data_IF_422406697543
#
_entry.id   IF_422406697543
#
_cell.length_a   1.000
_cell.length_b   1.000
_cell.length_c   1.000
_cell.angle_alpha   90.00
_cell.angle_beta   90.00
_cell.angle_gamma   90.00
#
_symmetry.space_group_name_H-M   'P 1'
#
loop_
_entity.id
_entity.type
_entity.pdbx_description
1 polymer ?
#
# COMPACT_ATOMS: atom_id res chain seq x y z
N UNK A 1 4.06 3.94 -2.22
CA UNK A 1 2.74 2.78 -1.73
C UNK A 1 2.34 2.23 -2.92
N UNK A 2 2.32 0.96 -3.42
CA UNK A 2 1.42 0.36 -4.79
C UNK A 2 0.69 -0.08 -4.18
N UNK A 3 -0.77 -0.01 -5.12
CA UNK A 3 -1.71 -0.88 -4.93
C UNK A 3 -2.45 -1.54 -5.99
N UNK A 4 -3.52 -2.46 -6.29
CA UNK A 4 -4.29 -3.37 -7.19
C UNK A 4 -5.66 -2.14 -7.13
N UNK A 5 -5.47 -1.49 -8.71
CA UNK A 5 -6.63 -0.61 -8.92
C UNK A 5 -7.62 -1.46 -8.74
N UNK A 6 -8.00 -2.57 -9.25
CA UNK A 6 -9.59 -3.14 -9.28
C UNK A 6 -10.15 -3.43 -7.41
N UNK A 7 -9.12 -3.70 -7.21
CA UNK A 7 -9.46 -4.33 -5.39
C UNK A 7 -9.02 -3.34 -4.36
N UNK A 8 -8.24 -2.32 -4.80
CA UNK A 8 -7.94 -1.78 -3.35
C UNK A 8 -7.02 -2.41 -2.68
N UNK A 9 -6.53 -3.59 -2.76
CA UNK A 9 -5.48 -4.16 -1.83
C UNK A 9 -3.99 -3.29 -2.10
N UNK A 10 -3.66 -2.99 -0.64
CA UNK A 10 -2.09 -2.72 -0.91
C UNK A 10 -1.21 -3.45 -0.85
N UNK A 11 -0.32 -3.80 -1.62
CA UNK A 11 0.44 -4.54 -2.33
C UNK A 11 2.08 -4.38 -1.50
N UNK A 12 2.17 -2.80 -2.00
CA UNK A 12 3.45 -2.87 -1.30
C UNK A 12 4.02 -1.52 -0.69
N UNK A 13 4.32 -0.66 0.43
CA UNK A 13 4.77 0.38 1.33
C UNK A 13 6.07 0.56 1.45
N UNK A 14 6.66 1.57 1.21
CA UNK A 14 7.94 1.68 1.55
C UNK A 14 7.91 3.42 1.88
N UNK A 15 8.66 3.61 2.59
CA UNK A 15 8.52 4.87 3.75
C UNK A 15 10.20 5.41 3.52
N UNK A 16 10.04 6.13 3.02
CA UNK A 16 11.34 6.88 2.97
C UNK A 16 11.46 8.53 1.80
N UNK A 17 12.31 9.39 1.34
CA UNK A 17 12.49 10.47 0.38
C UNK A 17 12.70 9.80 -0.26
N UNK A 18 11.29 10.61 -1.58
CA UNK A 18 11.35 10.08 -2.65
C UNK A 18 12.90 10.35 -3.56
N UNK A 19 13.29 9.29 -4.13
CA UNK A 19 14.56 8.77 -4.25
C UNK A 19 14.25 7.92 -5.57
N UNK A 20 15.40 7.42 -6.35
CA UNK A 20 15.37 6.18 -7.14
C UNK A 20 15.64 4.94 -6.28
N UNK A 21 16.54 4.96 -5.74
CA UNK A 21 16.41 3.61 -4.90
C UNK A 21 15.41 3.78 -3.89
N UNK A 22 14.61 4.57 -3.43
CA UNK A 22 13.15 4.41 -3.03
C UNK A 22 12.26 3.35 -3.55
N UNK A 23 11.83 4.08 -5.01
CA UNK A 23 11.40 3.80 -5.73
C UNK A 23 11.84 2.15 -6.32
N UNK A 24 13.13 2.06 -6.75
CA UNK A 24 13.76 0.53 -6.89
C UNK A 24 12.84 -0.70 -5.90
N UNK A 25 13.22 0.12 -4.22
CA UNK A 25 12.67 -1.04 -3.33
C UNK A 25 11.49 -1.35 -3.41
N UNK A 26 10.24 -0.56 -3.83
CA UNK A 26 8.91 -0.28 -3.76
C UNK A 26 8.99 -1.05 -5.35
N UNK A 27 9.54 -0.81 -6.50
CA UNK A 27 8.96 -2.48 -7.61
C UNK A 27 9.77 -3.20 -7.38
N UNK A 28 10.54 -3.81 -6.59
CA UNK A 28 10.94 -5.11 -6.25
C UNK A 28 9.88 -5.87 -5.16
N UNK A 29 9.49 -5.31 -4.54
CA UNK A 29 8.82 -5.45 -3.64
C UNK A 29 7.60 -5.57 -3.86
N UNK A 30 6.68 -4.85 -4.84
CA UNK A 30 5.84 -5.35 -5.52
C UNK A 30 5.60 -5.94 -6.70
N UNK A 31 6.67 -6.76 -7.43
CA UNK A 31 7.03 -7.37 -8.70
C UNK A 31 7.36 -9.05 -8.06
N UNK A 32 7.58 -8.91 -6.86
CA UNK A 32 7.73 -10.04 -6.08
C UNK A 32 6.45 -10.46 -5.52
N UNK A 33 5.84 -10.05 -5.38
CA UNK A 33 4.15 -10.11 -5.00
C UNK A 33 3.04 -10.60 -6.17
N UNK A 34 3.06 -9.85 -7.28
CA UNK A 34 2.29 -9.69 -8.18
C UNK A 34 2.92 -10.00 -9.64
N UNK A 35 2.69 -10.65 -10.75
CA UNK A 35 2.92 -10.85 -12.28
C UNK A 35 2.36 -9.75 -13.15
N UNK A 36 1.45 -8.50 -11.94
CA UNK A 36 1.05 -7.45 -13.28
C UNK A 36 2.43 -6.79 -13.96
N UNK A 37 2.16 -6.44 -14.80
CA UNK A 37 2.94 -5.55 -15.64
C UNK A 37 2.57 -4.37 -16.47
N UNK A 38 1.42 -4.15 -15.78
CA UNK A 38 0.43 -2.59 -16.27
C UNK A 38 0.86 -1.72 -14.79
N UNK A 39 1.58 -0.73 -15.00
CA UNK A 39 1.50 0.12 -13.97
C UNK A 39 1.26 1.60 -14.35
N UNK A 40 0.56 1.91 -13.33
CA UNK A 40 0.05 3.76 -13.86
C UNK A 40 0.75 4.25 -12.58
N UNK A 41 1.33 5.50 -12.80
CA UNK A 41 1.87 6.51 -11.87
C UNK A 41 1.16 7.78 -11.78
N UNK A 42 1.44 8.57 -11.01
CA UNK A 42 2.06 9.98 -11.58
C UNK A 42 2.85 10.56 -11.98
N UNK A 43 3.24 11.78 -12.53
CA UNK A 43 4.04 12.85 -13.73
C UNK A 43 5.46 12.71 -13.03
N UNK A 44 5.70 12.12 -12.16
CA UNK A 44 7.38 12.03 -11.25
C UNK A 44 8.10 11.15 -11.97
N UNK A 45 8.80 11.82 -12.67
CA UNK A 45 10.01 11.35 -14.08
C UNK A 45 10.96 10.26 -13.24
N UNK A 46 10.96 9.71 -11.37
CA UNK A 46 11.49 8.82 -11.01
C UNK A 46 11.33 7.52 -11.57
N UNK A 47 9.91 7.34 -11.94
CA UNK A 47 9.12 6.16 -12.38
C UNK A 47 9.78 5.81 -13.80
N UNK A 48 9.91 6.48 -14.45
CA UNK A 48 10.41 6.10 -15.97
C UNK A 48 11.81 5.87 -16.18
N UNK A 49 12.61 6.37 -14.90
CA UNK A 49 14.07 6.11 -15.14
C UNK A 49 14.42 4.49 -14.71
N UNK A 50 13.63 4.03 -13.44
CA UNK A 50 13.38 3.04 -12.60
C UNK A 50 12.48 1.86 -12.93
N UNK A 51 11.27 1.61 -14.00
CA UNK A 51 10.63 0.57 -14.53
C UNK A 51 11.32 0.24 -15.50
N UNK A 52 11.46 -1.40 -15.68
CA UNK A 52 12.06 -1.88 -16.96
C UNK A 52 10.78 -1.86 -18.48
N UNK A 53 11.44 -1.85 -19.47
CA UNK A 53 10.92 -1.55 -20.43
C UNK A 53 9.95 -2.90 -20.68
N UNK A 54 9.85 -3.48 -19.97
CA UNK A 54 8.74 -5.13 -20.05
C UNK A 54 8.02 -4.31 -19.78
N UNK A 55 7.73 -3.64 -18.52
CA UNK A 55 6.57 -2.89 -17.78
C UNK A 55 5.49 -1.73 -18.69
N UNK A 56 4.07 -2.13 -19.21
CA UNK A 56 3.35 -0.95 -19.81
C UNK A 56 3.22 0.07 -19.00
N UNK A 57 3.58 1.41 -18.87
CA UNK A 57 3.68 2.49 -17.95
C UNK A 57 2.87 3.46 -18.82
N UNK A 58 1.90 3.26 -17.65
CA UNK A 58 0.88 5.12 -18.04
C UNK A 58 1.47 5.82 -17.16
N UNK A 59 1.46 7.21 -17.79
CA UNK A 59 1.46 8.28 -16.72
C UNK A 59 0.54 9.36 -16.74
N UNK A 60 -0.12 9.74 -15.57
CA UNK A 60 -1.46 10.54 -15.44
C UNK A 60 -1.80 10.85 -14.22
N UNK A 61 -2.08 12.05 -14.00
CA UNK A 61 -2.65 12.82 -12.83
C UNK A 61 -3.78 12.05 -12.03
N UNK A 62 -5.01 11.45 -13.28
CA UNK A 62 -5.86 10.78 -13.10
C UNK A 62 -5.82 9.38 -12.81
N UNK A 63 -4.50 8.87 -12.67
CA UNK A 63 -4.56 7.59 -12.75
C UNK A 63 -3.93 6.97 -11.32
N UNK A 64 -3.89 8.24 -10.39
CA UNK A 64 -3.59 7.69 -8.71
C UNK A 64 -4.22 8.59 -7.42
N UNK A 65 -5.99 8.70 -8.24
CA UNK A 65 -7.20 8.89 -7.42
C UNK A 65 -6.98 8.21 -6.19
N UNK A 66 -7.59 6.80 -7.01
CA UNK A 66 -7.89 5.63 -5.76
C UNK A 66 -6.31 5.24 -4.72
N UNK A 67 -5.42 5.57 -5.21
CA UNK A 67 -3.95 5.95 -4.20
C UNK A 67 -4.32 7.07 -3.11
N UNK A 68 -4.71 7.88 -3.87
CA UNK A 68 -4.38 8.84 -2.93
C UNK A 68 -5.79 8.78 -2.18
N UNK A 69 -7.06 8.57 -2.26
CA UNK A 69 -7.98 7.97 -1.19
C UNK A 69 -7.34 6.79 -1.04
N UNK A 70 -6.76 5.38 -0.54
CA UNK A 70 -6.19 5.26 0.26
C UNK A 70 -5.12 5.16 1.32
N UNK A 71 -4.51 6.32 0.37
CA UNK A 71 -3.25 6.99 1.64
C UNK A 71 -4.29 8.23 2.49
N UNK A 72 -5.49 8.44 1.78
CA UNK A 72 -6.18 9.21 3.03
C UNK A 72 -6.51 8.11 4.15
N UNK A 73 -7.51 7.40 3.88
CA UNK A 73 -7.81 6.28 4.72
C UNK A 73 -6.84 6.00 5.69
N UNK A 74 -5.73 5.37 5.24
CA UNK A 74 -4.50 4.99 5.79
C UNK A 74 -4.01 5.88 7.03
N UNK A 75 -4.13 7.61 6.11
CA UNK A 75 -3.62 8.35 7.06
C UNK A 75 -4.50 8.79 8.28
N UNK A 76 -5.81 8.66 8.12
CA UNK A 76 -6.57 8.58 9.17
C UNK A 76 -6.63 7.50 10.05
N UNK A 77 -6.41 6.43 9.74
CA UNK A 77 -6.14 5.29 10.64
C UNK A 77 -4.95 5.24 11.68
N UNK A 78 -3.83 6.14 11.21
CA UNK A 78 -2.72 6.08 12.21
C UNK A 78 -2.74 6.98 13.34
N UNK A 79 -3.53 7.70 12.46
CA UNK A 79 -3.69 9.05 13.46
C UNK A 79 -2.02 9.93 13.61
N UNK A 80 -1.21 9.45 13.18
CA UNK A 80 0.14 9.96 13.18
C UNK A 80 0.84 10.43 12.15
N UNK A 81 0.14 10.17 10.52
CA UNK A 81 0.68 11.24 9.37
C UNK A 81 -0.56 12.57 9.47
N UNK A 82 -1.76 12.83 9.65
CA UNK A 82 -2.46 13.93 9.79
C UNK A 82 -1.28 15.32 9.55
N UNK A 83 -1.80 15.99 8.60
CA UNK A 83 -1.26 17.61 8.53
C UNK A 83 -1.27 18.15 9.47
N UNK A 84 0.06 18.87 10.03
CA UNK A 84 0.29 19.58 11.71
C UNK A 84 -0.54 19.44 12.34
N UNK A 85 -0.07 17.92 12.90
CA UNK A 85 -0.24 17.23 13.77
C UNK A 85 1.25 17.14 14.56
N UNK A 86 1.97 17.16 16.15
CA UNK A 86 2.62 16.43 16.39
C UNK A 86 2.51 15.23 16.88
N UNK A 87 2.30 14.25 16.08
CA UNK A 87 1.46 13.13 16.28
C UNK A 87 3.02 11.82 15.21
N UNK A 88 4.27 12.46 15.22
CA UNK A 88 5.19 11.78 14.65
C UNK A 88 5.84 10.76 15.45
N UNK A 89 6.25 9.42 14.94
CA UNK A 89 7.13 8.91 15.75
C UNK A 89 8.75 9.04 15.54
N UNK A 90 8.99 9.20 16.95
CA UNK A 90 10.81 10.18 17.09
C UNK A 90 11.71 9.04 16.20
N UNK A 91 11.56 7.49 16.55
CA UNK A 91 12.23 6.98 15.42
C UNK A 91 11.63 6.37 13.99
N UNK A 92 12.43 6.08 13.64
CA UNK A 92 12.51 5.77 12.13
C UNK A 92 11.59 4.07 11.91
N UNK A 93 11.84 3.37 13.18
CA UNK A 93 11.85 2.07 12.89
C UNK A 93 10.39 1.88 13.51
N UNK A 94 10.03 2.94 14.56
CA UNK A 94 8.44 2.90 14.87
C UNK A 94 7.24 3.08 13.61
N UNK A 95 7.93 4.14 13.12
CA UNK A 95 6.92 4.23 11.83
C UNK A 95 7.15 3.29 10.68
N UNK A 96 8.26 2.73 10.44
CA UNK A 96 7.39 0.95 10.16
C UNK A 96 6.83 -0.03 10.47
N UNK A 97 7.21 0.00 11.45
CA UNK A 97 6.19 -1.05 12.45
C UNK A 97 4.65 -0.73 12.08
N UNK A 98 4.37 0.81 12.47
CA UNK A 98 3.31 0.90 12.58
C UNK A 98 2.58 0.99 11.35
N UNK A 99 3.37 1.32 10.00
CA UNK A 99 2.82 1.38 8.95
C UNK A 99 2.53 -0.11 8.29
N UNK A 100 3.43 -0.91 8.60
CA UNK A 100 3.17 -2.18 8.49
C UNK A 100 1.80 -2.96 9.17
N UNK A 101 1.46 -2.52 10.45
CA UNK A 101 0.17 -3.05 11.45
C UNK A 101 -1.02 -2.24 10.15
N UNK A 102 -0.32 -0.85 9.81
CA UNK A 102 -1.94 -0.43 9.52
C UNK A 102 -2.25 -1.00 8.04
N UNK A 103 -0.80 -1.14 7.45
CA UNK A 103 -1.47 -1.81 5.98
C UNK A 103 -2.04 -3.28 6.17
N UNK A 104 -1.44 -4.15 7.06
CA UNK A 104 -2.15 -5.40 7.51
C UNK A 104 -3.50 -4.74 8.12
N UNK A 105 -4.05 -4.12 8.79
CA UNK A 105 -5.08 -3.96 9.40
C UNK A 105 -6.15 -3.36 8.27
N UNK A 106 -5.84 -2.46 7.26
CA UNK A 106 -6.18 -2.06 5.64
C UNK A 106 -6.78 -3.32 4.97
N UNK A 107 -6.05 -4.10 4.91
CA UNK A 107 -6.10 -5.03 3.86
C UNK A 107 -6.62 -5.82 4.26
N UNK A 108 -6.49 -6.53 5.45
CA UNK A 108 -7.43 -7.72 5.74
C UNK A 108 -8.95 -8.12 7.39
N UNK A 109 -8.84 -6.37 7.83
CA UNK A 109 -9.81 -6.20 9.03
C UNK A 109 -10.48 -5.22 8.61
N UNK A 110 -10.18 -3.90 8.00
CA UNK A 110 -11.06 -3.07 7.68
C UNK A 110 -12.25 -3.25 6.03
N UNK A 111 -13.04 -3.09 6.62
CA UNK A 111 -14.29 -3.44 6.02
C UNK A 111 -14.65 -2.01 5.16
N UNK A 112 -14.77 -1.97 3.63
CA UNK A 112 -15.24 -0.65 2.75
C UNK A 112 -16.62 -0.77 3.43
N UNK A 113 -16.95 0.57 4.31
CA UNK A 113 -18.30 0.45 4.69
C UNK A 113 -19.59 0.69 3.24
N UNK A 114 -18.92 0.91 1.63
CA UNK A 114 -19.72 1.23 0.91
C UNK A 114 -19.59 -0.27 0.04
N UNK A 115 -18.91 -0.76 -0.07
CA UNK A 115 -19.01 -2.71 -0.19
C UNK A 115 -19.68 -3.64 0.31
N UNK A 116 -19.13 -3.14 1.74
CA UNK A 116 -19.19 -4.19 2.97
C UNK A 116 -18.74 -5.72 2.62
N UNK A 117 -16.67 -5.49 2.19
CA UNK A 117 -15.72 -6.13 2.24
C UNK A 117 -14.62 -5.75 2.27
N UNK A 118 -13.47 -6.50 2.58
CA UNK A 118 -12.46 -6.26 2.77
C UNK A 118 -11.22 -6.17 1.46
N UNK A 119 -10.32 -5.66 1.37
CA UNK A 119 -9.29 -5.62 0.41
C UNK A 119 -8.90 -7.02 -0.52
N UNK A 120 -8.50 -7.82 1.04
CA UNK A 120 -8.01 -9.15 0.55
C UNK A 120 -9.06 -9.92 0.19
N UNK A 121 -10.63 -10.06 0.63
CA UNK A 121 -11.60 -10.51 -0.04
C UNK A 121 -12.06 -10.45 -1.30
N UNK A 122 -11.99 -8.90 -1.70
CA UNK A 122 -11.62 -8.58 -3.24
C UNK A 122 -10.60 -9.35 -3.91
N UNK A 123 -9.51 -9.53 -3.46
CA UNK A 123 -8.13 -9.83 -4.05
C UNK A 123 -8.25 -11.55 -4.29
N UNK A 124 -9.37 -12.34 -3.61
CA UNK A 124 -9.46 -13.31 -3.55
C UNK A 124 -8.03 -14.15 -2.91
N UNK A 125 -7.96 -13.83 -1.95
CA UNK A 125 -6.92 -14.05 -1.12
C UNK A 125 -7.04 -14.70 0.28
N UNK A 126 -8.98 -14.73 0.42
CA UNK A 126 -9.22 -15.43 1.38
C UNK A 126 -10.46 -15.09 1.74
N UNK A 127 -11.65 -16.48 1.72
CA UNK A 127 -12.90 -16.36 1.62
C UNK A 127 -13.41 -16.02 3.08
N UNK A 128 -12.21 -15.79 4.25
CA UNK A 128 -12.91 -15.52 5.58
C UNK A 128 -12.50 -13.78 6.00
N UNK A 129 -13.69 -13.35 6.63
CA UNK A 129 -13.57 -12.53 7.12
C UNK A 129 -12.61 -12.41 8.45
N UNK A 130 -11.60 -11.97 8.13
CA UNK A 130 -10.46 -11.74 9.01
C UNK A 130 -10.62 -10.52 10.32
N UNK A 131 -10.92 -11.11 11.76
CA UNK A 131 -10.25 -10.01 12.26
C UNK A 131 -9.33 -10.19 13.19
N UNK A 132 -8.95 -9.25 14.50
CA UNK A 132 -7.75 -9.00 14.84
C UNK A 132 -6.99 -10.17 15.32
N UNK A 133 -7.80 -11.28 16.21
CA UNK A 133 -7.20 -12.36 16.61
C UNK A 133 -7.04 -13.67 15.10
N UNK A 134 -7.81 -13.32 14.14
CA UNK A 134 -6.37 -14.21 13.23
C UNK A 134 -5.04 -13.05 12.40
N UNK A 135 -5.33 -12.38 12.49
CA UNK A 135 -4.12 -11.30 12.56
C UNK A 135 -3.01 -11.77 13.53
N UNK A 136 -3.37 -11.58 14.55
CA UNK A 136 -2.31 -11.87 15.62
C UNK A 136 -1.82 -13.53 15.84
N UNK A 137 -2.69 -14.47 15.22
CA UNK A 137 -2.32 -15.87 15.06
C UNK A 137 -2.01 -16.45 14.30
N UNK A 138 -2.12 -15.65 13.10
CA UNK A 138 -1.75 -15.82 11.90
C UNK A 138 -0.20 -16.36 11.70
N UNK A 139 0.41 -17.78 11.60
CA UNK A 139 1.66 -18.10 11.75
C UNK A 139 2.59 -17.67 10.74
N UNK A 140 3.20 -16.23 10.83
CA UNK A 140 4.20 -15.84 10.03
C UNK A 140 5.66 -17.22 10.02
N UNK A 141 5.89 -17.81 9.28
CA UNK A 141 6.59 -18.53 8.36
C UNK A 141 7.86 -17.43 8.37
N UNK A 142 8.70 -17.59 8.89
CA UNK A 142 10.28 -16.86 9.23
C UNK A 142 11.20 -17.66 8.17
#
# INVERSE_FOLDING_TARGET
MSIAIETGLIIASIIGKHTDKMIEGLVNNTEGKTACKNWKTDDWGGYERVLSEEINHEIGKENTQRLERINGIVRQQTGRWHRRQNKFAKEWEETERISKLVISYYNWIWENSRLGTKAAERAELTDKKWDWHDSATYPTIF
#
